data_IF_253755043382
#
_entry.id   IF_253755043382
#
_cell.length_a   1.000
_cell.length_b   1.000
_cell.length_c   1.000
_cell.angle_alpha   90.00
_cell.angle_beta   90.00
_cell.angle_gamma   90.00
#
_symmetry.space_group_name_H-M   'P 1'
#
loop_
_entity.id
_entity.type
_entity.pdbx_description
1 polymer ?
#
# COMPACT_ATOMS: atom_id res chain seq x y z
N UNK A 1 -22.99 9.89 16.06
CA UNK A 1 -22.64 8.78 15.09
C UNK A 1 -21.41 8.88 15.05
N UNK A 2 -20.83 7.73 15.51
CA UNK A 2 -19.43 7.00 15.66
C UNK A 2 -18.45 7.27 14.82
N UNK A 3 -17.39 7.58 14.80
CA UNK A 3 -15.94 8.14 13.88
C UNK A 3 -15.48 6.54 13.36
N UNK A 4 -16.95 5.25 13.41
CA UNK A 4 -15.78 3.92 13.31
C UNK A 4 -16.17 3.27 11.92
N UNK A 5 -16.55 4.37 11.31
CA UNK A 5 -17.37 3.72 10.07
C UNK A 5 -17.22 4.33 8.45
N UNK A 6 -15.93 4.67 7.98
CA UNK A 6 -15.13 4.24 6.89
C UNK A 6 -14.14 3.59 6.76
N UNK A 7 -13.93 2.47 8.06
CA UNK A 7 -13.05 1.45 7.86
C UNK A 7 -13.59 0.11 7.35
N UNK A 8 -15.13 -0.21 8.01
CA UNK A 8 -15.01 -1.83 7.53
C UNK A 8 -15.73 -1.80 6.99
N UNK A 9 -15.95 -1.58 5.19
CA UNK A 9 -16.28 -1.57 4.39
C UNK A 9 -14.86 -1.74 3.42
N UNK A 10 -13.62 -1.57 3.70
CA UNK A 10 -12.23 -2.03 3.57
C UNK A 10 -10.97 -2.71 3.86
N UNK A 11 -11.17 -3.29 5.05
CA UNK A 11 -10.67 -3.74 5.74
C UNK A 11 -10.44 -5.74 4.99
N UNK A 12 -9.69 -5.81 4.40
CA UNK A 12 -9.68 -7.10 3.76
C UNK A 12 -8.20 -7.58 4.49
N UNK A 13 -8.08 -8.43 5.49
CA UNK A 13 -6.97 -8.73 6.40
C UNK A 13 -6.66 -10.21 5.58
N UNK A 14 -5.38 -10.55 4.80
CA UNK A 14 -4.90 -11.84 4.23
C UNK A 14 -3.85 -12.17 5.53
N UNK A 15 -3.76 -13.41 6.26
CA UNK A 15 -3.15 -13.94 7.18
C UNK A 15 -2.25 -14.83 5.95
N UNK A 16 -0.84 -14.33 6.09
CA UNK A 16 0.27 -15.39 5.46
C UNK A 16 1.01 -15.91 6.47
N UNK A 17 0.43 -17.60 6.70
CA UNK A 17 1.54 -18.55 7.25
C UNK A 17 2.22 -19.11 6.43
N UNK A 18 3.35 -18.15 6.13
CA UNK A 18 4.89 -18.63 6.13
C UNK A 18 5.36 -19.61 6.77
N UNK A 19 6.04 -20.88 6.41
CA UNK A 19 6.40 -22.06 7.42
C UNK A 19 6.78 -21.70 8.87
N UNK A 20 5.40 -21.40 9.56
CA UNK A 20 5.64 -21.46 10.91
C UNK A 20 5.87 -20.12 11.47
N UNK A 21 5.85 -19.08 10.94
CA UNK A 21 5.95 -18.03 11.11
C UNK A 21 4.54 -17.11 11.15
N UNK A 22 3.72 -17.16 12.01
CA UNK A 22 2.70 -16.28 12.22
C UNK A 22 2.91 -14.53 11.43
N UNK A 23 3.15 -14.49 10.51
CA UNK A 23 2.91 -13.36 9.85
C UNK A 23 1.50 -12.52 9.56
N UNK A 24 1.26 -11.47 9.46
CA UNK A 24 0.15 -10.87 9.33
C UNK A 24 -0.01 -10.15 8.51
N UNK A 25 -0.66 -9.62 7.08
CA UNK A 25 -0.72 -8.87 6.21
C UNK A 25 -2.50 -8.53 5.53
N UNK A 26 -2.44 -6.96 6.36
CA UNK A 26 -3.64 -6.40 5.82
C UNK A 26 -3.80 -5.52 4.88
N UNK A 27 -4.55 -5.07 4.84
CA UNK A 27 -5.35 -3.71 3.92
C UNK A 27 -6.94 -3.04 4.56
N UNK A 28 -6.54 -1.74 4.15
CA UNK A 28 -7.34 -0.76 4.56
C UNK A 28 -7.62 -0.26 3.70
N UNK A 29 -8.26 1.45 3.81
CA UNK A 29 -8.42 2.68 3.89
C UNK A 29 -8.16 3.61 4.94
N UNK A 30 -7.45 4.90 4.37
CA UNK A 30 -6.54 5.96 5.08
C UNK A 30 -7.66 6.25 6.26
N UNK A 31 -6.81 6.27 7.67
CA UNK A 31 -7.61 7.49 8.61
C UNK A 31 -8.94 7.97 8.87
N UNK A 32 -9.33 8.69 9.41
CA UNK A 32 -10.35 9.55 9.45
C UNK A 32 -9.48 10.54 10.88
N UNK A 33 -7.84 10.99 10.55
CA UNK A 33 -7.28 11.75 11.82
C UNK A 33 -7.31 12.77 11.97
N UNK A 34 -7.76 14.10 10.32
CA UNK A 34 -7.70 14.89 10.44
C UNK A 34 -6.57 15.57 11.03
N UNK A 35 -6.43 16.84 11.16
CA UNK A 35 -4.79 17.34 12.00
C UNK A 35 -4.78 16.45 13.53
N UNK A 36 -5.38 16.69 14.18
CA UNK A 36 -5.47 15.59 15.36
C UNK A 36 -5.95 14.87 16.03
N UNK A 37 -7.46 14.35 15.08
CA UNK A 37 -8.25 13.23 15.78
C UNK A 37 -7.13 11.60 16.00
N UNK A 38 -7.76 11.26 16.73
CA UNK A 38 -7.44 9.56 17.46
C UNK A 38 -8.20 9.08 17.51
N UNK A 39 -8.28 7.63 17.28
CA UNK A 39 -9.26 6.41 17.32
C UNK A 39 -8.43 5.71 18.62
N UNK A 40 -8.89 5.40 19.73
CA UNK A 40 -7.87 3.90 20.36
C UNK A 40 -7.99 3.11 19.99
N UNK A 41 -9.24 2.52 19.66
CA UNK A 41 -9.75 1.27 18.74
C UNK A 41 -9.30 1.06 17.47
N UNK A 42 -8.72 2.10 16.40
CA UNK A 42 -7.73 1.66 15.62
C UNK A 42 -5.85 1.47 15.74
N UNK A 43 -5.44 2.14 17.12
CA UNK A 43 -4.24 1.89 17.35
C UNK A 43 -4.12 0.90 17.98
N UNK A 44 -5.25 0.11 18.91
CA UNK A 44 -5.44 -1.13 19.75
C UNK A 44 -5.79 -2.28 18.49
N UNK A 45 -6.18 -1.66 17.12
CA UNK A 45 -6.15 -3.23 16.53
C UNK A 45 -5.01 -3.05 15.95
N UNK A 46 -4.27 -1.62 15.47
CA UNK A 46 -2.60 -2.23 14.65
C UNK A 46 -1.97 -2.76 15.82
N UNK A 47 -1.95 -2.38 17.48
CA UNK A 47 -1.21 -3.62 18.13
C UNK A 47 -1.78 -4.63 18.50
N UNK A 48 -2.99 -5.28 17.92
CA UNK A 48 -3.15 -6.54 17.89
C UNK A 48 -2.55 -6.82 17.25
N UNK A 49 -2.80 -6.76 15.59
CA UNK A 49 -2.18 -6.89 14.52
C UNK A 49 -0.60 -7.09 14.84
N UNK A 50 0.20 -6.20 15.36
CA UNK A 50 1.04 -6.66 15.63
C UNK A 50 1.43 -7.93 16.40
N UNK A 51 0.71 -8.04 17.44
CA UNK A 51 1.13 -9.20 18.53
C UNK A 51 0.52 -10.64 18.05
N UNK A 52 -0.15 -10.21 16.73
CA UNK A 52 0.15 -11.81 16.06
C UNK A 52 0.49 -12.78 15.60
N UNK A 53 2.15 -11.78 15.36
CA UNK A 53 3.26 -12.33 15.19
C UNK A 53 4.21 -12.24 16.26
N UNK A 54 4.19 -13.92 16.79
CA UNK A 54 5.36 -13.84 17.86
C UNK A 54 6.70 -13.61 17.98
N UNK A 55 7.04 -13.38 16.25
CA UNK A 55 8.78 -13.62 15.96
C UNK A 55 9.26 -12.02 15.99
N UNK A 56 8.17 -10.89 15.62
CA UNK A 56 8.39 -9.62 15.68
C UNK A 56 7.50 -9.03 16.17
N UNK A 57 7.40 -7.70 16.73
CA UNK A 57 6.55 -6.80 17.99
C UNK A 57 6.59 -5.32 16.88
N UNK A 58 7.34 -5.43 15.54
CA UNK A 58 7.37 -4.48 14.43
C UNK A 58 6.37 -4.55 13.42
N UNK A 59 5.44 -3.76 13.62
CA UNK A 59 4.41 -3.43 12.46
C UNK A 59 5.12 -2.72 11.48
N UNK A 60 4.61 -3.08 10.03
CA UNK A 60 5.00 -1.62 8.92
C UNK A 60 3.51 -1.34 8.21
N UNK A 61 3.66 0.00 8.07
CA UNK A 61 2.84 0.55 8.26
C UNK A 61 2.71 0.91 6.57
N UNK A 62 2.00 0.70 5.48
CA UNK A 62 2.40 1.26 3.72
C UNK A 62 1.28 2.00 3.30
N UNK A 63 1.10 3.74 3.36
CA UNK A 63 0.38 4.59 2.47
C UNK A 63 1.12 4.51 1.12
N UNK A 64 0.73 4.14 0.32
CA UNK A 64 0.76 4.02 -1.25
C UNK A 64 1.14 5.36 -1.65
N UNK A 65 0.04 6.03 -0.94
CA UNK A 65 0.19 8.05 -2.02
C UNK A 65 1.30 8.44 -1.82
N UNK A 66 1.73 9.34 -2.57
CA UNK A 66 2.26 10.46 -2.44
C UNK A 66 2.45 11.37 -0.78
N UNK A 67 3.51 11.54 -0.11
CA UNK A 67 3.17 12.49 0.81
C UNK A 67 2.25 13.77 0.85
N UNK A 68 2.54 14.18 -0.44
CA UNK A 68 1.87 15.41 -0.69
C UNK A 68 0.20 14.75 -0.38
N UNK A 69 0.27 14.04 -1.04
CA UNK A 69 -1.24 13.78 -1.48
C UNK A 69 -2.09 13.00 -0.48
N UNK A 70 -1.17 12.78 0.47
CA UNK A 70 -1.66 12.29 1.83
C UNK A 70 -2.28 13.20 2.97
N UNK A 71 -1.49 14.29 2.68
CA UNK A 71 -1.27 16.03 3.48
C UNK A 71 -2.84 16.47 2.81
N UNK A 72 -2.88 16.36 1.97
CA UNK A 72 -3.62 17.11 1.20
C UNK A 72 -4.99 16.54 1.85
N UNK A 73 -5.26 15.03 1.91
CA UNK A 73 -6.07 14.43 2.58
C UNK A 73 -6.52 14.56 4.17
N UNK A 74 -5.32 14.87 4.58
CA UNK A 74 -5.35 15.35 5.54
C UNK A 74 -5.94 16.39 6.64
N UNK A 75 -5.43 17.68 5.40
CA UNK A 75 -6.65 19.05 5.66
C UNK A 75 -7.53 18.91 5.49
N UNK A 76 -8.32 17.67 5.04
CA UNK A 76 -9.60 17.34 4.02
C UNK A 76 -10.32 16.61 5.50
N UNK A 77 -9.73 16.48 6.60
CA UNK A 77 -10.61 15.49 7.50
C UNK A 77 -10.25 14.12 7.94
N UNK A 78 -9.40 13.47 6.64
CA UNK A 78 -8.59 12.20 6.50
C UNK A 78 -7.35 11.95 6.92
N UNK A 79 -6.72 11.42 6.47
CA UNK A 79 -5.27 11.40 6.04
C UNK A 79 -4.44 10.14 6.58
N UNK A 80 -3.41 10.39 7.44
CA UNK A 80 -2.73 8.70 7.72
C UNK A 80 -2.18 9.37 9.34
N UNK A 81 -2.02 8.01 9.48
CA UNK A 81 -1.57 7.64 10.90
C UNK A 81 -0.08 8.50 11.83
N UNK A 82 -0.21 9.11 12.77
CA UNK A 82 1.28 9.76 13.37
C UNK A 82 1.69 8.68 14.25
N UNK A 83 3.01 7.95 13.53
CA UNK A 83 3.55 7.24 14.64
C UNK A 83 3.49 7.23 16.45
N UNK A 84 3.84 8.24 16.80
CA UNK A 84 3.88 8.68 18.05
C UNK A 84 2.33 7.71 18.89
N UNK A 85 1.46 7.62 17.82
CA UNK A 85 0.48 6.99 18.34
C UNK A 85 0.29 5.61 18.81
N UNK A 86 1.50 5.07 17.82
CA UNK A 86 1.01 3.21 17.74
C UNK A 86 2.65 3.49 17.79
N UNK A 87 2.42 1.86 19.14
CA UNK A 87 3.61 1.07 19.64
C UNK A 87 4.24 0.39 18.41
N UNK A 88 5.32 0.55 18.50
CA UNK A 88 6.24 -0.55 17.36
C UNK A 88 5.65 -0.36 16.01
N UNK A 89 5.09 0.85 15.63
CA UNK A 89 5.03 0.85 13.99
C UNK A 89 6.08 1.73 13.13
N UNK A 90 6.24 1.18 11.83
CA UNK A 90 7.50 2.25 11.30
C UNK A 90 6.05 2.25 10.18
N UNK A 91 6.56 3.69 9.42
CA UNK A 91 5.32 4.00 8.38
C UNK A 91 6.55 4.21 7.39
N UNK A 92 6.05 4.18 6.01
CA UNK A 92 6.59 4.25 4.84
C UNK A 92 5.44 4.63 3.73
N UNK A 93 5.96 5.69 2.84
CA UNK A 93 5.60 5.77 1.53
C UNK A 93 5.94 5.15 0.30
N UNK A 94 5.16 5.16 -0.75
CA UNK A 94 5.79 4.46 -1.94
C UNK A 94 5.27 5.83 -3.41
N UNK A 95 4.70 6.54 -2.71
CA UNK A 95 4.49 7.99 -4.34
C UNK A 95 3.43 7.29 -5.75
N UNK A 96 3.14 6.46 -5.20
CA UNK A 96 1.81 6.01 -6.53
C UNK A 96 0.43 6.79 -6.54
N UNK A 97 0.74 7.62 -7.22
CA UNK A 97 0.20 8.54 -7.87
C UNK A 97 -1.91 7.84 -8.21
N UNK A 98 -2.74 9.07 -7.71
CA UNK A 98 -3.99 8.87 -7.71
C UNK A 98 -4.23 8.61 -9.14
N UNK A 99 -5.45 7.98 -9.52
CA UNK A 99 -6.37 7.18 -10.92
C UNK A 99 -6.12 8.84 -11.76
N UNK A 100 -6.31 9.65 -11.55
CA UNK A 100 -6.10 10.73 -12.59
C UNK A 100 -4.98 10.87 -13.02
N UNK A 101 -3.70 11.31 -12.08
CA UNK A 101 -2.70 11.00 -12.61
C UNK A 101 -2.12 9.90 -13.90
N UNK A 102 -2.30 8.38 -13.01
CA UNK A 102 -2.46 7.32 -13.76
C UNK A 102 -3.12 7.63 -15.42
N UNK A 103 -4.31 7.77 -15.52
CA UNK A 103 -4.98 8.04 -16.40
C UNK A 103 -4.43 9.42 -17.66
N UNK A 104 -4.22 10.14 -17.28
CA UNK A 104 -3.18 11.39 -18.05
C UNK A 104 -1.72 10.63 -18.53
N UNK A 105 -0.87 10.05 -17.51
CA UNK A 105 0.29 9.21 -17.91
C UNK A 105 0.00 8.46 -19.16
N UNK A 106 -1.35 7.22 -19.40
CA UNK A 106 -1.18 6.76 -19.91
C UNK A 106 -2.06 7.23 -21.33
N UNK A 107 -2.88 8.14 -21.14
CA UNK A 107 -2.88 9.07 -22.32
C UNK A 107 -1.55 9.87 -23.00
N UNK A 108 -0.36 10.40 -22.50
CA UNK A 108 0.48 10.84 -23.06
C UNK A 108 1.29 9.55 -23.56
N UNK A 109 1.16 8.22 -22.69
CA UNK A 109 2.03 7.49 -23.71
C UNK A 109 1.60 7.25 -25.24
N UNK A 110 -0.03 6.69 -25.11
CA UNK A 110 -0.44 6.47 -26.24
C UNK A 110 -0.19 7.83 -27.55
N UNK A 111 0.22 8.71 -26.98
CA UNK A 111 0.11 9.70 -28.02
C UNK A 111 1.43 9.71 -28.62
N UNK A 112 2.70 9.51 -27.49
CA UNK A 112 4.02 8.96 -27.47
C UNK A 112 4.27 7.69 -28.97
N UNK A 113 3.34 6.65 -28.60
CA UNK A 113 3.32 5.48 -29.54
C UNK A 113 2.84 5.86 -30.91
N UNK A 114 1.68 6.60 -30.85
CA UNK A 114 0.95 6.70 -32.28
C UNK A 114 1.53 8.06 -33.08
N UNK A 115 2.12 9.40 -32.44
CA UNK A 115 2.26 10.67 -32.80
C UNK A 115 3.77 10.76 -33.27
N UNK A 116 4.63 10.19 -32.42
CA UNK A 116 6.32 10.35 -32.43
C UNK A 116 6.62 10.39 -33.59
N UNK A 117 7.25 11.22 -34.32
CA UNK A 117 7.49 11.42 -35.74
C UNK A 117 9.27 10.62 -35.71
N UNK A 118 10.15 10.43 -34.57
CA UNK A 118 11.26 9.87 -34.73
C UNK A 118 11.05 9.26 -33.43
N UNK A 119 12.43 8.51 -33.29
CA UNK A 119 12.95 8.25 -32.33
C UNK A 119 13.50 8.81 -31.05
N UNK A 120 14.03 9.43 -31.77
CA UNK A 120 14.19 10.54 -30.40
C UNK A 120 13.06 10.95 -30.01
N UNK A 121 12.37 11.56 -30.85
CA UNK A 121 10.92 12.59 -30.17
C UNK A 121 9.87 11.74 -29.16
N UNK A 122 9.57 10.30 -30.13
CA UNK A 122 8.96 9.05 -28.89
C UNK A 122 9.77 9.06 -27.64
N UNK A 123 11.17 9.12 -27.39
CA UNK A 123 11.72 8.93 -25.91
C UNK A 123 11.53 10.45 -24.92
N UNK A 124 11.29 10.97 -26.01
CA UNK A 124 11.08 12.72 -25.44
C UNK A 124 9.75 13.00 -24.92
N UNK A 125 8.74 11.76 -25.36
CA UNK A 125 7.43 11.95 -24.90
C UNK A 125 7.10 10.71 -24.06
N UNK A 126 7.90 9.53 -24.20
CA UNK A 126 7.70 8.12 -22.95
C UNK A 126 7.98 9.17 -21.80
N UNK A 127 8.99 9.76 -21.75
CA UNK A 127 10.00 10.36 -20.62
C UNK A 127 8.78 11.57 -19.78
N UNK A 128 8.33 12.36 -20.82
CA UNK A 128 6.77 13.23 -20.43
C UNK A 128 5.53 12.85 -19.70
N UNK A 129 5.73 11.30 -20.21
CA UNK A 129 4.43 10.32 -20.28
C UNK A 129 4.51 10.20 -18.52
N UNK A 130 5.78 10.20 -17.75
CA UNK A 130 6.36 9.27 -16.26
C UNK A 130 5.52 8.22 -16.15
N UNK A 131 4.85 7.54 -16.90
CA UNK A 131 4.72 5.77 -17.45
C UNK A 131 5.33 4.68 -17.08
N UNK A 132 6.80 4.94 -17.18
CA UNK A 132 7.54 4.07 -16.56
C UNK A 132 8.04 4.29 -14.89
N UNK A 133 8.15 5.80 -15.00
CA UNK A 133 7.95 6.12 -13.09
C UNK A 133 7.04 5.43 -12.15
N UNK A 134 5.74 5.43 -12.77
CA UNK A 134 4.60 5.13 -11.84
C UNK A 134 4.31 3.68 -12.08
N UNK A 135 4.61 2.98 -13.15
CA UNK A 135 5.40 1.37 -12.91
C UNK A 135 6.24 0.63 -11.98
N UNK A 136 7.12 1.64 -11.63
CA UNK A 136 8.89 1.62 -10.99
C UNK A 136 8.19 1.37 -9.58
N UNK A 137 7.36 2.78 -9.23
CA UNK A 137 6.76 3.14 -7.93
C UNK A 137 5.56 1.88 -7.47
N UNK A 138 4.89 1.28 -8.42
CA UNK A 138 3.92 0.24 -7.84
C UNK A 138 5.27 -1.09 -7.37
N UNK A 139 5.93 -1.48 -8.31
CA UNK A 139 6.88 -2.93 -8.33
C UNK A 139 7.96 -2.36 -7.03
N UNK A 140 8.78 -1.24 -6.72
CA UNK A 140 8.95 -0.96 -5.07
C UNK A 140 8.10 -1.61 -4.38
N UNK A 141 7.27 -0.72 -4.43
CA UNK A 141 6.32 -0.85 -3.12
C UNK A 141 5.69 -2.87 -3.09
N UNK A 142 5.71 -2.75 -4.49
CA UNK A 142 5.12 -4.91 -4.18
C UNK A 142 6.38 -5.18 -3.81
N UNK A 143 7.48 -4.85 -4.44
CA UNK A 143 8.61 -5.77 -3.70
C UNK A 143 9.27 -5.45 -2.14
N UNK A 144 8.83 -4.26 -1.78
CA UNK A 144 9.43 -3.86 -0.25
C UNK A 144 8.38 -4.97 0.55
N UNK A 145 6.62 -5.04 -0.10
CA UNK A 145 6.12 -6.16 0.84
C UNK A 145 6.35 -7.22 0.95
N UNK A 146 6.87 -7.56 -0.29
CA UNK A 146 7.14 -9.14 -0.55
C UNK A 146 8.61 -9.45 0.68
N UNK A 147 9.37 -8.43 0.16
CA UNK A 147 10.62 -8.45 1.12
C UNK A 147 10.46 -8.98 2.68
N UNK A 148 9.63 -7.76 3.20
CA UNK A 148 9.23 -7.10 4.50
C UNK A 148 8.72 -9.03 5.12
N UNK A 149 7.46 -9.40 4.45
CA UNK A 149 6.84 -9.97 5.08
C UNK A 149 8.19 -12.07 4.46
N UNK A 150 8.80 -12.19 3.77
CA UNK A 150 9.55 -12.85 3.97
C UNK A 150 11.11 -12.97 5.18
N UNK A 151 10.68 -11.60 5.51
CA UNK A 151 11.58 -11.03 6.99
C UNK A 151 11.06 -11.44 8.09
N UNK A 152 9.77 -11.78 7.97
CA UNK A 152 8.92 -11.95 8.97
C UNK A 152 8.67 -11.20 9.84
N UNK A 153 8.51 -9.78 9.12
CA UNK A 153 7.61 -8.53 9.60
C UNK A 153 6.11 -8.29 9.10
N UNK A 154 5.04 -7.76 10.21
CA UNK A 154 3.49 -8.46 9.67
C UNK A 154 3.62 -6.82 8.85
N UNK A 155 2.91 -6.48 7.99
CA UNK A 155 2.41 -5.20 7.11
C UNK A 155 0.98 -5.08 7.40
N UNK A 156 0.46 -3.78 7.41
CA UNK A 156 -0.66 -3.13 7.16
C UNK A 156 -0.77 -1.75 5.73
N UNK A 157 -1.14 -2.19 4.44
CA UNK A 157 -1.10 -1.16 3.65
C UNK A 157 -2.50 -0.71 3.47
N UNK A 158 -2.73 0.40 2.79
CA UNK A 158 -3.64 1.54 2.38
C UNK A 158 -3.10 2.44 1.40
N UNK A 159 -4.28 3.35 0.78
CA UNK A 159 -4.40 4.38 -0.11
C UNK A 159 -5.56 5.14 0.22
N UNK A 160 -6.04 5.92 -0.70
CA UNK A 160 -7.08 6.61 0.33
C UNK A 160 -8.35 5.75 0.39
N UNK A 161 -9.09 5.50 -0.42
CA UNK A 161 -9.69 4.27 -0.50
C UNK A 161 -9.20 2.52 0.17
N UNK A 162 -9.04 2.59 -0.15
CA UNK A 162 -8.28 0.94 -0.38
C UNK A 162 -7.78 0.50 -1.06
N UNK A 163 -9.10 0.63 -2.45
CA UNK A 163 -9.31 -0.61 -3.40
C UNK A 163 -8.83 -0.53 -4.89
N UNK A 164 -7.81 0.53 -5.15
CA UNK A 164 -7.04 0.70 -6.53
C UNK A 164 -5.44 0.70 -5.96
N UNK A 165 -4.79 1.09 -5.75
CA UNK A 165 -3.47 1.44 -5.31
C UNK A 165 -2.73 0.18 -4.40
N UNK A 166 -3.91 0.22 -3.49
CA UNK A 166 -3.81 -1.26 -2.35
C UNK A 166 -3.87 -2.06 -3.22
N UNK A 167 -4.77 -2.78 -4.02
CA UNK A 167 -5.18 -3.60 -4.88
C UNK A 167 -4.14 -4.12 -5.76
N UNK A 168 -3.58 -3.15 -6.44
CA UNK A 168 -2.39 -3.54 -7.14
C UNK A 168 -1.07 -3.66 -6.44
N UNK A 169 -0.86 -3.14 -5.25
CA UNK A 169 0.06 -3.33 -4.34
C UNK A 169 0.32 -5.03 -3.93
N UNK A 170 -1.50 -5.17 -3.19
CA UNK A 170 -1.41 -6.55 -3.11
C UNK A 170 -0.84 -7.70 -4.22
N UNK A 171 -1.57 -7.71 -5.04
CA UNK A 171 -1.27 -8.51 -6.39
C UNK A 171 -0.22 -8.62 -6.48
N UNK A 172 1.04 -7.19 -6.70
CA UNK A 172 2.21 -7.54 -7.12
C UNK A 172 3.07 -8.42 -6.05
N UNK A 173 2.80 -8.00 -4.56
CA UNK A 173 3.42 -8.61 -3.63
C UNK A 173 2.62 -10.38 -3.99
N UNK A 174 1.99 -10.66 -3.54
CA UNK A 174 1.90 -11.95 -4.04
C UNK A 174 2.14 -12.93 -4.97
N UNK A 175 2.47 -12.26 -6.05
CA UNK A 175 2.98 -13.06 -7.04
C UNK A 175 4.44 -13.00 -6.98
N UNK A 176 4.84 -11.85 -6.09
CA UNK A 176 6.67 -11.48 -5.71
C UNK A 176 6.65 -13.14 -4.40
N UNK A 177 5.71 -12.82 -3.88
CA UNK A 177 6.01 -13.81 -2.63
C UNK A 177 6.10 -15.14 -3.10
N UNK A 178 4.96 -15.80 -3.86
CA UNK A 178 4.81 -16.98 -4.37
C UNK A 178 6.35 -16.78 -5.04
N UNK A 179 7.06 -16.53 -5.51
CA UNK A 179 8.43 -16.60 -5.69
C UNK A 179 9.56 -16.96 -5.11
N UNK A 180 9.36 -16.66 -4.08
CA UNK A 180 10.29 -16.50 -2.85
C UNK A 180 9.64 -17.92 -2.63
N UNK A 181 7.99 -18.38 -1.97
CA UNK A 181 7.89 -19.43 -1.44
C UNK A 181 7.92 -20.55 -2.66
N UNK A 182 9.25 -21.59 -2.35
CA UNK A 182 9.08 -22.83 -3.10
C UNK A 182 7.83 -23.47 -3.00
N UNK A 183 7.42 -23.85 -3.86
CA UNK A 183 5.49 -24.53 -4.44
C UNK A 183 4.80 -25.10 -3.48
N UNK A 184 5.41 -25.14 -2.09
CA UNK A 184 4.63 -25.99 -0.79
C UNK A 184 4.43 -25.17 0.20
N UNK A 185 4.40 -23.50 -0.15
CA UNK A 185 4.04 -22.99 0.99
C UNK A 185 2.22 -22.45 0.29
N UNK A 186 1.42 -23.13 1.85
CA UNK A 186 -0.07 -22.79 1.59
C UNK A 186 -0.16 -21.38 2.00
N UNK A 187 -0.62 -20.39 0.68
CA UNK A 187 -1.69 -19.52 1.17
C UNK A 187 -2.70 -19.59 1.96
N UNK A 188 -2.76 -19.48 2.88
CA UNK A 188 -4.45 -19.33 3.29
C UNK A 188 -4.93 -17.67 3.21
N UNK A 189 -6.29 -17.59 2.07
CA UNK A 189 -7.06 -16.26 2.50
C UNK A 189 -8.11 -16.78 3.06
N UNK A 190 -8.00 -15.81 4.09
CA UNK A 190 -9.46 -15.72 4.87
C UNK A 190 -9.56 -14.49 4.14
N UNK A 191 -10.69 -14.49 3.46
CA UNK A 191 -11.41 -13.01 3.22
C UNK A 191 -12.29 -12.77 4.49
N UNK A 192 -12.30 -11.91 5.38
CA UNK A 192 -13.63 -11.47 6.52
C UNK A 192 -14.38 -10.84 5.43
#
# INVERSE_FOLDING_TARGET
MYKFFSALESWAAYFHQFCCKHICFSRCAQPLTGFSARCVEDEMLMDAIAKTNPSSSTLYLIDTRPKMNAMVNKMQGKGFENVRNYTNLRFHFFDIDNIHIMRTSLSKLLEACHRAKTVSDYYKQLEASSWLKHVLALLECGNFLAISIARGISCVVHCSDGWDRTAQSVSIHNEKLLYFANKNCHISMILF
#
